data_IF_026885200514
#
_entry.id   IF_026885200514
#
_cell.length_a   1.000
_cell.length_b   1.000
_cell.length_c   1.000
_cell.angle_alpha   90.00
_cell.angle_beta   90.00
_cell.angle_gamma   90.00
#
_symmetry.space_group_name_H-M   'P 1'
#
loop_
_entity.id
_entity.type
_entity.pdbx_description
1 polymer ?
#
# COMPACT_ATOMS: atom_id res chain seq x y z
N UNK A 1 -14.13 7.10 -2.02
CA UNK A 1 -14.47 6.90 -3.21
C UNK A 1 -13.89 5.61 -3.27
N UNK A 2 -14.51 4.59 -4.33
CA UNK A 2 -13.58 3.82 -4.91
C UNK A 2 -13.23 3.82 -5.98
N UNK A 3 -11.89 4.56 -6.82
CA UNK A 3 -11.10 4.53 -7.71
C UNK A 3 -9.83 3.79 -8.16
N UNK A 4 -9.93 3.05 -8.83
CA UNK A 4 -8.47 2.54 -9.32
C UNK A 4 -8.59 2.64 -10.71
N UNK A 5 -7.42 3.24 -11.19
CA UNK A 5 -6.85 3.93 -12.39
C UNK A 5 -6.68 2.88 -13.56
N UNK A 6 -6.37 1.68 -13.26
CA UNK A 6 -6.54 0.29 -14.23
C UNK A 6 -8.02 -0.36 -14.41
N UNK A 7 -9.24 0.06 -13.35
CA UNK A 7 -10.43 -0.66 -13.65
C UNK A 7 -11.48 -0.06 -13.05
N UNK A 8 -12.15 0.07 -13.84
CA UNK A 8 -13.53 0.49 -14.04
C UNK A 8 -14.48 0.48 -12.35
N UNK A 9 -14.24 -0.84 -11.42
CA UNK A 9 -14.51 -1.51 -10.58
C UNK A 9 -13.89 -2.06 -10.12
N UNK A 10 -14.08 -2.55 -8.66
CA UNK A 10 -13.60 -3.25 -7.64
C UNK A 10 -14.33 -4.32 -8.07
N UNK A 11 -13.55 -5.80 -7.89
CA UNK A 11 -13.86 -7.14 -7.90
C UNK A 11 -14.74 -7.20 -6.65
N UNK A 12 -15.61 -7.97 -5.91
CA UNK A 12 -15.95 -8.74 -4.57
C UNK A 12 -15.14 -9.33 -3.96
N UNK A 13 -14.35 -9.85 -4.75
CA UNK A 13 -12.91 -10.09 -3.83
C UNK A 13 -11.66 -9.16 -3.30
N UNK A 14 -11.70 -8.57 -4.06
CA UNK A 14 -10.69 -6.81 -3.79
C UNK A 14 -11.46 -6.25 -2.45
N UNK A 15 -13.06 -6.13 -2.71
CA UNK A 15 -13.59 -5.61 -1.28
C UNK A 15 -13.05 -6.32 -0.19
N UNK A 16 -13.64 -7.15 0.24
CA UNK A 16 -13.41 -8.37 1.01
C UNK A 16 -11.78 -8.28 1.46
N UNK A 17 -10.96 -8.24 0.50
CA UNK A 17 -9.50 -8.19 1.10
C UNK A 17 -9.12 -6.57 1.39
N UNK A 18 -10.00 -6.16 1.11
CA UNK A 18 -9.90 -4.10 1.55
C UNK A 18 -10.36 -4.29 2.71
N UNK A 19 -11.69 -4.12 3.29
CA UNK A 19 -12.39 -4.49 4.38
C UNK A 19 -11.23 -5.27 5.52
N UNK A 20 -10.75 -6.46 5.35
CA UNK A 20 -9.84 -7.37 5.51
C UNK A 20 -8.70 -6.91 6.75
N UNK A 21 -8.08 -6.00 5.68
CA UNK A 21 -6.84 -5.24 5.73
C UNK A 21 -7.65 -4.03 6.74
N UNK A 22 -8.21 -3.27 6.64
CA UNK A 22 -8.76 -1.93 7.25
C UNK A 22 -9.05 -2.55 8.61
N UNK A 23 -9.74 -3.49 8.62
CA UNK A 23 -10.73 -4.41 10.15
C UNK A 23 -8.80 -4.48 11.05
N UNK A 24 -7.91 -5.01 10.22
CA UNK A 24 -6.38 -5.72 10.78
C UNK A 24 -6.34 -3.76 11.17
N UNK A 25 -6.28 -2.75 10.43
CA UNK A 25 -5.34 -1.89 10.81
C UNK A 25 -5.76 -0.84 12.08
N UNK A 26 -7.56 -0.85 11.98
CA UNK A 26 -8.33 -0.72 13.49
C UNK A 26 -7.64 -1.43 14.43
N UNK A 27 -7.96 -2.65 14.39
CA UNK A 27 -7.67 -3.42 15.53
C UNK A 27 -6.51 -3.71 15.91
N UNK A 28 -5.28 -3.15 15.21
CA UNK A 28 -3.93 -2.03 15.36
C UNK A 28 -3.90 -1.07 16.33
N UNK A 29 -4.79 -0.12 16.25
CA UNK A 29 -5.30 0.82 17.19
C UNK A 29 -5.62 0.69 17.94
N UNK A 30 -6.91 -0.43 18.07
CA UNK A 30 -7.68 -0.73 19.26
C UNK A 30 -7.05 -1.42 20.17
N UNK A 31 -6.03 -2.14 20.00
CA UNK A 31 -4.96 -3.44 20.56
C UNK A 31 -3.58 -2.80 20.73
N UNK A 32 -3.14 -1.94 21.38
CA UNK A 32 -1.96 -1.64 21.46
C UNK A 32 -0.74 -2.64 21.80
N UNK A 33 -1.18 -2.94 22.60
CA UNK A 33 0.10 -4.25 22.85
C UNK A 33 0.00 -5.92 22.01
N UNK A 34 1.15 -5.98 21.75
CA UNK A 34 1.24 -6.71 20.36
C UNK A 34 0.77 -7.95 20.45
N UNK A 35 1.46 -8.55 21.40
CA UNK A 35 0.42 -9.97 22.07
C UNK A 35 -0.88 -10.08 21.98
N UNK A 36 -1.72 -9.13 22.41
CA UNK A 36 -3.29 -8.75 22.10
C UNK A 36 -3.22 -8.85 21.17
N UNK A 37 -2.75 -7.85 19.94
CA UNK A 37 -3.20 -7.56 18.87
C UNK A 37 -3.13 -9.11 18.04
N UNK A 38 -2.05 -9.75 18.04
CA UNK A 38 -2.18 -11.11 17.10
C UNK A 38 -3.04 -12.31 17.73
N UNK A 39 -3.33 -12.34 18.86
CA UNK A 39 -4.52 -13.05 19.72
C UNK A 39 -5.89 -12.46 18.24
N UNK A 40 -6.03 -11.49 18.81
CA UNK A 40 -7.46 -11.20 18.19
C UNK A 40 -7.21 -11.09 16.20
N UNK A 41 -6.44 -10.89 16.13
CA UNK A 41 -5.71 -11.08 14.12
C UNK A 41 -6.22 -12.55 13.85
N UNK A 42 -5.49 -13.22 14.85
CA UNK A 42 -6.04 -14.78 14.51
C UNK A 42 -7.41 -15.57 14.72
N UNK A 43 -8.19 -14.88 15.82
CA UNK A 43 -9.50 -14.45 15.67
C UNK A 43 -10.33 -13.98 14.17
N UNK A 44 -9.51 -13.04 14.09
CA UNK A 44 -10.56 -12.36 12.61
C UNK A 44 -10.04 -13.14 11.41
N UNK A 45 -9.03 -13.86 11.12
CA UNK A 45 -8.84 -14.69 10.11
C UNK A 45 -9.73 -15.21 10.60
N UNK A 46 -10.03 -16.38 11.48
CA UNK A 46 -10.92 -17.73 11.67
C UNK A 46 -11.93 -17.69 11.06
N UNK A 47 -12.84 -16.12 11.48
CA UNK A 47 -14.23 -15.37 10.81
C UNK A 47 -14.19 -15.71 9.51
N UNK A 48 -13.11 -15.01 9.14
CA UNK A 48 -13.12 -14.69 7.77
C UNK A 48 -12.78 -15.64 6.83
N UNK A 49 -12.10 -16.92 7.12
CA UNK A 49 -12.17 -18.51 6.71
C UNK A 49 -12.88 -18.87 6.88
N UNK A 50 -14.13 -18.64 7.61
CA UNK A 50 -15.19 -19.66 7.69
C UNK A 50 -16.58 -19.80 6.93
N UNK A 51 -16.27 -18.35 6.22
CA UNK A 51 -16.94 -17.64 4.81
C UNK A 51 -16.33 -17.91 3.61
N UNK A 52 -15.33 -18.37 3.47
CA UNK A 52 -14.37 -18.18 2.52
C UNK A 52 -14.99 -19.11 1.42
N UNK A 53 -15.46 -20.36 1.39
CA UNK A 53 -15.72 -21.27 0.31
C UNK A 53 -17.59 -20.98 0.06
N UNK A 54 -17.73 -20.10 0.34
CA UNK A 54 -19.44 -19.74 -0.39
C UNK A 54 -19.91 -19.60 -1.70
N UNK A 55 -20.52 -20.79 -1.90
CA UNK A 55 -20.71 -20.53 -3.43
C UNK A 55 -21.53 -19.58 -3.92
N UNK A 56 -22.36 -19.16 -3.19
CA UNK A 56 -23.54 -18.25 -3.72
C UNK A 56 -23.37 -16.80 -3.54
N UNK A 57 -23.30 -16.07 -4.41
CA UNK A 57 -22.46 -14.68 -4.87
C UNK A 57 -23.78 -13.52 -4.21
N UNK A 58 -24.74 -13.89 -4.05
CA UNK A 58 -25.89 -13.18 -3.36
C UNK A 58 -25.27 -12.81 -1.66
N UNK A 59 -25.46 -14.53 -1.37
CA UNK A 59 -25.37 -13.96 0.43
C UNK A 59 -23.67 -13.55 0.23
N UNK A 60 -22.60 -13.81 -0.25
CA UNK A 60 -21.25 -13.28 -0.08
C UNK A 60 -21.41 -11.81 -0.17
N UNK A 61 -22.30 -11.53 -1.15
CA UNK A 61 -22.29 -9.78 -0.71
C UNK A 61 -23.26 -9.21 0.04
N UNK A 62 -24.20 -9.96 0.79
CA UNK A 62 -25.01 -9.70 1.84
C UNK A 62 -24.00 -9.49 2.93
N UNK A 63 -22.69 -10.42 3.40
CA UNK A 63 -22.24 -10.87 4.34
C UNK A 63 -21.22 -9.44 4.32
N UNK A 64 -20.59 -9.15 3.02
CA UNK A 64 -19.52 -8.05 2.83
C UNK A 64 -20.45 -6.74 3.27
N UNK A 65 -21.75 -6.64 3.44
CA UNK A 65 -22.55 -5.39 3.80
C UNK A 65 -22.69 -5.13 4.97
N UNK A 66 -23.45 -6.22 5.47
CA UNK A 66 -23.35 -6.95 7.34
C UNK A 66 -21.91 -6.26 7.62
N UNK A 67 -20.82 -7.14 7.66
CA UNK A 67 -19.15 -7.00 8.09
C UNK A 67 -19.02 -5.37 7.72
N UNK A 68 -19.21 -4.75 6.86
CA UNK A 68 -18.98 -3.18 6.51
C UNK A 68 -19.84 -2.27 7.48
N UNK A 69 -21.17 -2.49 7.81
CA UNK A 69 -21.90 -2.08 9.05
C UNK A 69 -20.90 -2.10 10.05
N UNK A 70 -20.66 -3.91 10.77
CA UNK A 70 -20.28 -3.67 11.49
C UNK A 70 -19.00 -2.91 11.57
N UNK A 71 -18.14 -2.90 11.06
CA UNK A 71 -17.15 -2.40 11.01
C UNK A 71 -16.83 -0.90 10.97
N UNK A 72 -18.34 -0.32 10.72
CA UNK A 72 -18.33 1.20 10.33
C UNK A 72 -18.69 1.50 11.54
N UNK A 73 -19.58 1.04 12.83
CA UNK A 73 -19.75 0.95 14.20
C UNK A 73 -18.91 0.79 15.22
N UNK A 74 -17.44 0.02 15.04
CA UNK A 74 -16.28 -0.34 15.56
C UNK A 74 -15.01 0.48 15.36
N UNK A 75 -15.22 1.30 14.09
CA UNK A 75 -14.25 2.35 14.27
C UNK A 75 -13.40 2.78 14.96
N UNK A 76 -12.34 2.24 15.49
CA UNK A 76 -11.27 3.50 16.15
C UNK A 76 -11.49 4.82 15.70
N UNK A 77 -11.99 5.46 16.61
CA UNK A 77 -11.76 7.25 16.22
C UNK A 77 -10.92 7.87 15.54
N UNK A 78 -9.44 6.92 16.13
CA UNK A 78 -8.01 7.79 15.53
C UNK A 78 -7.41 6.78 15.11
N UNK A 79 -7.34 6.63 14.16
CA UNK A 79 -7.00 5.07 13.53
C UNK A 79 -5.62 5.36 13.28
N UNK A 80 -4.25 4.70 13.58
CA UNK A 80 -2.73 4.63 13.34
C UNK A 80 -2.59 4.82 11.75
N UNK A 81 -2.25 6.08 11.49
CA UNK A 81 -1.72 6.56 9.71
C UNK A 81 0.36 6.52 9.80
N UNK A 82 0.36 5.60 8.98
CA UNK A 82 1.81 6.10 9.10
C UNK A 82 2.47 7.11 8.51
N UNK A 83 3.59 7.54 9.35
CA UNK A 83 3.77 9.23 8.69
C UNK A 83 3.51 9.61 7.35
N UNK A 84 4.17 8.52 6.23
CA UNK A 84 4.27 9.19 5.12
C UNK A 84 3.16 8.81 4.37
N UNK A 85 1.68 8.26 4.49
CA UNK A 85 0.88 7.80 4.15
C UNK A 85 0.16 9.26 4.15
N UNK A 86 -1.12 9.36 3.43
CA UNK A 86 -2.24 10.05 3.49
C UNK A 86 -3.10 9.75 4.74
N UNK A 87 -3.02 11.47 5.25
CA UNK A 87 -3.28 11.75 6.47
C UNK A 87 -2.43 11.56 7.80
N UNK A 88 -1.02 10.69 7.13
CA UNK A 88 -0.07 10.86 8.62
C UNK A 88 0.81 12.12 8.88
N UNK A 89 1.31 11.99 9.84
CA UNK A 89 1.95 13.68 10.39
C UNK A 89 3.21 14.05 9.58
N UNK A 90 3.51 13.01 8.62
CA UNK A 90 4.74 13.73 7.20
C UNK A 90 4.71 13.35 6.34
N UNK A 91 2.94 13.38 5.91
CA UNK A 91 2.67 13.50 4.70
C UNK A 91 3.01 14.49 3.76
N UNK A 92 3.57 14.59 2.75
CA UNK A 92 3.95 15.83 1.48
C UNK A 92 4.81 16.18 2.71
N UNK A 93 5.85 16.29 3.52
CA UNK A 93 6.13 17.30 3.98
C UNK A 93 7.72 17.75 3.28
N UNK A 94 8.07 16.47 2.20
CA UNK A 94 9.35 16.90 1.36
C UNK A 94 8.99 17.52 -0.07
N UNK A 95 7.68 17.29 -0.04
CA UNK A 95 6.83 17.87 -1.50
C UNK A 95 7.95 19.09 -2.22
N UNK A 96 8.09 19.92 -0.69
CA UNK A 96 8.52 21.83 -1.56
C UNK A 96 9.78 22.01 -1.27
N UNK A 97 10.38 20.24 -1.85
CA UNK A 97 11.93 19.77 -1.82
C UNK A 97 11.76 19.49 -3.27
N UNK A 98 10.39 19.00 -3.83
CA UNK A 98 10.84 17.93 -4.78
C UNK A 98 10.71 19.30 -6.43
N UNK A 99 11.92 19.70 -6.66
CA UNK A 99 11.91 20.76 -7.44
C UNK A 99 11.72 19.88 -8.95
N UNK A 100 10.48 19.70 -10.30
CA UNK A 100 11.24 19.03 -11.31
C UNK A 100 12.39 19.55 -12.02
N UNK A 101 12.60 17.99 -12.61
CA UNK A 101 13.93 17.92 -13.58
C UNK A 101 14.24 19.33 -14.56
N UNK A 102 13.01 19.82 -14.94
CA UNK A 102 12.75 20.85 -16.60
C UNK A 102 13.35 21.68 -15.59
N UNK A 103 13.43 22.55 -14.30
CA UNK A 103 13.62 23.53 -14.22
C UNK A 103 15.05 23.88 -14.12
N UNK A 104 15.81 22.74 -14.02
CA UNK A 104 17.30 23.07 -14.09
C UNK A 104 17.96 23.62 -15.66
N UNK A 105 17.09 22.98 -16.36
CA UNK A 105 17.18 24.37 -18.01
C UNK A 105 17.24 25.31 -17.81
N UNK A 106 16.71 26.05 -17.14
CA UNK A 106 16.64 27.70 -17.03
C UNK A 106 17.97 28.56 -16.34
N UNK A 107 18.76 26.92 -15.48
CA UNK A 107 20.21 27.93 -14.64
C UNK A 107 20.94 28.52 -15.90
N UNK A 108 21.73 29.67 -15.56
CA UNK A 108 22.66 30.60 -15.80
C UNK A 108 23.76 29.68 -16.65
N UNK A 109 24.77 30.18 -17.48
CA UNK A 109 25.25 28.99 -17.74
C UNK A 109 26.57 29.60 -16.63
N UNK A 110 27.12 29.85 -16.15
CA UNK A 110 27.90 30.10 -15.15
C UNK A 110 27.12 29.07 -13.72
N UNK A 111 26.64 28.89 -13.56
CA UNK A 111 25.81 27.83 -12.37
C UNK A 111 25.86 26.85 -13.03
N UNK A 112 25.48 26.20 -14.44
CA UNK A 112 25.72 24.88 -15.22
C UNK A 112 27.21 24.74 -15.55
N UNK A 113 28.19 25.56 -15.29
CA UNK A 113 29.35 25.19 -15.93
C UNK A 113 30.00 24.28 -14.33
N UNK A 114 29.56 24.87 -13.05
CA UNK A 114 29.73 24.36 -11.80
C UNK A 114 29.91 22.74 -12.15
N UNK A 115 28.89 21.82 -12.64
CA UNK A 115 28.53 21.00 -12.95
C UNK A 115 28.80 20.32 -14.22
N UNK A 116 29.92 20.16 -14.73
CA UNK A 116 30.32 20.02 -16.44
C UNK A 116 29.55 18.29 -16.65
N UNK A 117 30.01 17.47 -15.94
CA UNK A 117 29.34 16.23 -15.97
C UNK A 117 28.73 15.76 -16.11
N UNK A 118 27.71 16.25 -14.75
CA UNK A 118 25.94 16.35 -15.02
C UNK A 118 25.30 16.29 -16.05
N UNK A 119 25.57 17.92 -16.59
CA UNK A 119 25.13 18.38 -17.74
C UNK A 119 25.49 17.78 -18.92
N UNK A 120 26.64 17.12 -18.80
CA UNK A 120 26.47 16.46 -20.05
C UNK A 120 26.44 15.00 -20.52
N UNK A 121 26.16 14.41 -19.06
CA UNK A 121 25.14 13.05 -19.28
C UNK A 121 23.45 13.80 -19.78
N UNK A 122 23.32 14.79 -18.90
CA UNK A 122 21.58 14.85 -19.13
C UNK A 122 21.31 15.52 -20.53
N UNK A 123 22.19 15.81 -21.16
CA UNK A 123 21.92 15.80 -22.85
C UNK A 123 22.01 14.80 -23.25
N UNK A 124 22.72 13.68 -22.67
CA UNK A 124 22.33 12.08 -23.47
C UNK A 124 21.33 11.95 -23.12
N UNK A 125 20.08 11.90 -21.98
CA UNK A 125 18.72 11.67 -21.32
C UNK A 125 17.87 12.65 -22.35
N UNK A 126 18.08 14.09 -23.02
CA UNK A 126 17.67 14.89 -23.22
C UNK A 126 17.24 14.70 -25.17
N UNK A 127 18.77 14.06 -25.12
CA UNK A 127 18.70 13.27 -26.82
C UNK A 127 17.92 12.15 -26.83
N UNK A 128 17.83 11.33 -26.10
CA UNK A 128 16.69 10.04 -26.26
C UNK A 128 15.76 10.57 -25.82
N UNK A 129 15.19 11.18 -25.38
CA UNK A 129 14.06 11.52 -25.01
C UNK A 129 13.05 11.95 -26.43
N UNK A 130 14.10 12.71 -26.83
CA UNK A 130 13.43 13.56 -28.64
C UNK A 130 13.78 12.48 -29.07
N UNK A 131 14.70 11.16 -29.22
CA UNK A 131 14.68 10.49 -30.49
C UNK A 131 13.39 9.44 -30.25
N UNK A 132 13.13 9.32 -28.92
CA UNK A 132 12.40 8.38 -28.27
C UNK A 132 10.53 8.75 -28.47
N UNK A 133 10.31 10.12 -28.72
CA UNK A 133 9.17 10.67 -28.49
C UNK A 133 8.06 10.27 -29.91
N UNK A 134 8.99 10.26 -30.75
CA UNK A 134 8.10 10.14 -32.06
C UNK A 134 7.76 8.42 -32.41
N UNK A 135 8.45 7.82 -31.85
CA UNK A 135 8.37 6.33 -31.81
C UNK A 135 7.47 5.81 -30.90
N UNK A 136 7.14 6.38 -29.43
CA UNK A 136 6.44 6.41 -28.65
C UNK A 136 4.96 6.45 -29.06
N UNK A 137 4.91 7.79 -30.02
CA UNK A 137 3.77 8.54 -30.38
C UNK A 137 3.00 7.71 -31.27
N UNK A 138 3.57 7.23 -32.09
CA UNK A 138 2.72 6.38 -33.07
C UNK A 138 2.72 4.75 -32.74
N UNK A 139 3.69 4.26 -31.39
CA UNK A 139 3.22 2.76 -31.02
C UNK A 139 1.74 3.34 -30.27
N UNK A 140 1.90 4.65 -29.49
CA UNK A 140 0.30 4.81 -29.28
C UNK A 140 -0.55 4.78 -30.19
N UNK A 141 -0.74 5.64 -31.17
CA UNK A 141 -1.42 5.38 -32.21
C UNK A 141 -1.67 4.40 -32.67
N UNK A 142 -0.66 3.14 -33.25
CA UNK A 142 -1.07 2.65 -33.78
C UNK A 142 -2.10 1.06 -32.49
N UNK A 143 -1.94 1.34 -31.42
CA UNK A 143 -2.73 0.57 -30.44
C UNK A 143 -3.60 0.99 -29.95
N UNK A 144 -4.18 2.45 -29.81
CA UNK A 144 -5.05 3.22 -29.60
C UNK A 144 -6.26 2.97 -30.43
N UNK A 145 -7.25 2.22 -30.03
CA UNK A 145 -8.32 2.34 -30.30
C UNK A 145 -9.56 3.62 -31.26
N UNK A 146 -10.28 3.25 -32.15
CA UNK A 146 -10.84 4.75 -33.46
C UNK A 146 -11.42 5.54 -31.62
N UNK A 147 -11.94 5.06 -30.95
CA UNK A 147 -12.88 5.68 -30.17
C UNK A 147 -11.96 5.98 -28.51
N UNK A 148 -11.03 6.05 -28.99
CA UNK A 148 -9.76 6.38 -27.74
C UNK A 148 -9.86 5.60 -26.74
N UNK A 149 -8.91 5.64 -25.73
CA UNK A 149 -7.87 4.12 -25.00
C UNK A 149 -9.44 3.94 -23.79
N UNK A 150 -9.79 2.80 -23.71
CA UNK A 150 -10.83 2.37 -23.07
C UNK A 150 -10.17 2.34 -21.61
N UNK A 151 -8.89 2.30 -21.60
CA UNK A 151 -8.42 2.28 -19.72
C UNK A 151 -7.03 3.18 -19.98
N UNK A 152 -6.56 3.58 -18.51
CA UNK A 152 -5.05 4.17 -18.40
C UNK A 152 -4.30 3.53 -18.49
N UNK A 153 -4.13 2.51 -18.57
CA UNK A 153 -3.00 1.67 -18.94
C UNK A 153 -1.84 1.69 -20.16
N UNK A 154 -1.09 2.27 -20.09
CA UNK A 154 -0.19 2.09 -20.81
C UNK A 154 0.55 0.97 -21.89
N UNK A 155 0.71 0.94 -22.82
CA UNK A 155 1.36 -0.55 -23.26
C UNK A 155 3.14 -0.96 -22.83
N UNK A 156 3.55 -2.07 -22.64
CA UNK A 156 5.03 -1.82 -22.80
C UNK A 156 5.19 -1.83 -24.28
N UNK A 157 7.06 -1.10 -24.04
CA UNK A 157 8.03 -1.16 -25.53
C UNK A 157 7.51 -2.58 -26.00
N UNK A 158 7.69 -2.26 -27.51
CA UNK A 158 7.32 -3.88 -28.26
C UNK A 158 8.72 -4.26 -29.25
N UNK A 159 9.44 -3.15 -29.54
CA UNK A 159 10.45 -3.84 -29.92
C UNK A 159 12.11 -3.72 -29.45
N UNK A 160 12.73 -4.37 -29.51
CA UNK A 160 14.04 -4.18 -29.00
C UNK A 160 15.06 -2.53 -29.56
N UNK A 161 15.38 -1.83 -28.16
CA UNK A 161 15.64 -0.50 -28.58
C UNK A 161 14.81 0.71 -28.38
N UNK A 162 13.55 0.20 -28.44
CA UNK A 162 12.39 1.46 -28.00
C UNK A 162 12.41 1.22 -26.56
N UNK A 163 11.58 2.58 -26.17
CA UNK A 163 11.53 2.89 -24.89
C UNK A 163 9.80 2.99 -24.49
N UNK A 164 9.38 2.39 -23.81
CA UNK A 164 7.86 2.89 -23.04
C UNK A 164 7.44 3.63 -23.26
N UNK A 165 5.93 3.84 -23.68
CA UNK A 165 5.65 5.27 -24.30
C UNK A 165 4.87 6.60 -22.81
N UNK A 166 5.56 7.06 -22.93
CA UNK A 166 5.40 8.28 -21.82
C UNK A 166 5.95 8.09 -21.01
N UNK A 167 7.36 7.28 -20.88
CA UNK A 167 8.06 7.04 -19.46
C UNK A 167 8.97 8.19 -18.98
N UNK A 168 8.79 9.28 -19.42
CA UNK A 168 9.84 10.15 -19.00
C UNK A 168 9.50 10.97 -17.57
N UNK A 169 8.54 11.12 -17.06
CA UNK A 169 7.80 11.40 -16.16
C UNK A 169 7.67 10.83 -15.17
N UNK A 170 7.70 9.38 -15.14
CA UNK A 170 7.53 8.22 -14.62
C UNK A 170 9.16 8.20 -13.93
N UNK A 171 10.16 8.28 -15.02
CA UNK A 171 11.64 7.87 -14.01
C UNK A 171 12.40 8.99 -13.89
N UNK A 172 11.83 10.28 -14.36
CA UNK A 172 12.57 11.27 -13.95
C UNK A 172 12.05 11.95 -12.41
N UNK A 173 10.91 11.28 -12.50
CA UNK A 173 10.14 12.14 -11.38
C UNK A 173 11.32 12.46 -10.25
N UNK A 174 10.85 13.45 -9.41
CA UNK A 174 11.59 13.89 -8.64
C UNK A 174 11.98 12.78 -6.94
N UNK A 175 13.21 12.91 -6.30
CA UNK A 175 13.30 11.63 -5.77
C UNK A 175 12.55 11.99 -4.13
N UNK A 176 11.93 11.14 -3.74
CA UNK A 176 10.87 11.18 -2.70
C UNK A 176 11.44 12.03 -1.00
N UNK A 177 12.95 11.72 -0.93
CA UNK A 177 13.33 12.24 -0.03
C UNK A 177 14.79 12.83 -0.46
N UNK A 178 14.62 14.30 -1.32
CA UNK A 178 15.82 14.95 -1.69
C UNK A 178 16.93 15.08 -0.76
N UNK A 179 16.24 15.97 0.46
CA UNK A 179 16.88 16.51 1.70
C UNK A 179 18.02 15.55 2.20
N UNK A 180 17.43 14.10 2.73
CA UNK A 180 17.82 13.17 2.97
C UNK A 180 19.40 12.23 2.61
N UNK A 181 20.56 13.17 2.78
CA UNK A 181 21.96 12.50 2.12
C UNK A 181 22.12 11.26 3.15
N UNK A 182 21.97 10.12 1.97
CA UNK A 182 22.38 8.57 3.15
C UNK A 182 24.03 9.06 3.16
N UNK A 183 24.27 8.93 4.36
CA UNK A 183 25.35 9.09 5.35
C UNK A 183 25.89 7.37 4.57
N UNK A 184 26.92 7.42 3.91
CA UNK A 184 27.78 5.98 3.29
C UNK A 184 27.07 5.14 2.68
N UNK A 185 26.12 4.95 1.78
CA UNK A 185 25.85 4.18 0.90
C UNK A 185 25.34 4.73 -0.42
N UNK A 186 26.74 3.81 -1.37
CA UNK A 186 26.35 3.29 -2.70
C UNK A 186 25.28 3.32 -3.19
N UNK A 187 24.18 4.22 -4.26
CA UNK A 187 23.10 3.40 -4.54
C UNK A 187 22.87 1.99 -5.54
N UNK A 188 22.52 0.68 -4.22
CA UNK A 188 21.69 -0.16 -4.80
C UNK A 188 20.96 -0.73 -4.22
N UNK A 189 19.62 -0.84 -4.05
CA UNK A 189 18.80 -2.15 -3.36
C UNK A 189 18.37 -1.62 -1.94
N UNK A 190 17.85 -0.44 -1.35
CA UNK A 190 17.17 -0.55 0.15
C UNK A 190 15.85 -0.22 -0.19
N UNK A 191 15.05 0.53 -0.95
CA UNK A 191 13.62 0.79 -0.75
C UNK A 191 12.55 -0.43 -1.07
N UNK A 192 12.91 -1.43 -2.07
CA UNK A 192 12.04 -2.35 -2.28
C UNK A 192 12.40 -3.58 -0.65
N UNK A 193 13.14 -3.16 0.08
CA UNK A 193 13.86 -3.94 1.14
C UNK A 193 12.37 -3.80 2.12
N UNK A 194 12.16 -2.28 2.81
CA UNK A 194 11.67 -1.93 3.80
C UNK A 194 9.92 -2.86 3.75
N UNK A 195 9.27 -2.42 2.31
CA UNK A 195 7.90 -3.50 2.25
C UNK A 195 7.82 -4.69 1.53
N UNK A 196 9.15 -5.48 1.27
CA UNK A 196 9.21 -6.70 1.23
C UNK A 196 9.37 -7.25 2.73
N UNK A 197 10.14 -6.59 3.35
CA UNK A 197 10.63 -6.99 5.02
C UNK A 197 9.01 -6.77 5.68
N UNK A 198 8.62 -5.83 5.56
CA UNK A 198 6.88 -6.24 6.33
C UNK A 198 6.18 -7.19 5.63
N UNK A 199 6.12 -7.23 4.82
CA UNK A 199 5.33 -8.30 4.15
C UNK A 199 6.28 -9.61 4.42
N UNK A 200 7.35 -9.81 4.40
CA UNK A 200 8.40 -11.38 4.48
C UNK A 200 8.16 -11.82 5.92
N UNK A 201 7.91 -10.59 7.09
CA UNK A 201 8.62 -10.56 8.63
C UNK A 201 6.70 -11.01 9.16
N UNK A 202 5.79 -10.25 7.99
CA UNK A 202 4.28 -10.68 8.77
C UNK A 202 4.12 -11.92 8.08
N UNK A 203 4.43 -12.41 6.90
CA UNK A 203 4.02 -14.16 6.74
C UNK A 203 4.55 -15.25 7.22
N UNK A 204 6.21 -14.64 7.73
CA UNK A 204 7.16 -15.88 8.59
C UNK A 204 6.22 -15.40 9.94
N UNK A 205 6.02 -14.45 10.31
CA UNK A 205 5.56 -14.20 11.64
C UNK A 205 3.99 -15.20 11.82
N UNK A 206 3.32 -15.18 10.71
CA UNK A 206 1.72 -15.56 10.20
C UNK A 206 2.83 -17.04 10.21
N UNK A 207 3.46 -17.36 10.06
CA UNK A 207 3.92 -19.09 10.14
C UNK A 207 4.37 -19.35 11.30
N UNK A 208 5.01 -19.11 11.77
CA UNK A 208 5.42 -19.35 13.37
C UNK A 208 4.08 -19.57 14.33
N UNK A 209 3.42 -18.33 14.34
CA UNK A 209 2.04 -18.32 15.05
C UNK A 209 0.96 -19.62 14.61
N UNK A 210 1.14 -19.68 13.06
CA UNK A 210 0.18 -21.14 12.73
C UNK A 210 1.28 -22.38 13.37
N UNK A 211 1.95 -22.92 13.40
CA UNK A 211 2.71 -23.61 13.89
C UNK A 211 2.80 -23.83 15.73
N UNK A 212 2.55 -22.56 16.25
CA UNK A 212 2.42 -22.41 17.86
C UNK A 212 0.85 -22.69 18.23
N UNK A 213 0.08 -22.23 17.50
CA UNK A 213 -1.37 -22.22 17.57
C UNK A 213 -1.62 -23.41 17.40
N UNK A 214 -0.88 -24.52 15.90
CA UNK A 214 -1.49 -25.75 16.24
C UNK A 214 -1.39 -26.76 17.55
N UNK A 215 0.17 -26.53 18.12
CA UNK A 215 0.33 -27.22 19.04
C UNK A 215 0.00 -26.81 20.21
N UNK A 216 -0.83 -25.32 20.50
CA UNK A 216 -1.57 -24.75 21.23
C UNK A 216 -2.47 -25.26 21.54
N UNK A 217 -3.62 -25.37 20.36
CA UNK A 217 -4.93 -26.07 20.17
C UNK A 217 -4.91 -27.04 19.79
N UNK A 218 -4.42 -27.98 20.18
CA UNK A 218 -3.99 -29.42 20.06
C UNK A 218 -3.98 -29.73 21.63
N UNK A 219 -3.19 -29.17 22.35
CA UNK A 219 -3.23 -29.03 23.98
C UNK A 219 -4.04 -28.60 24.43
N UNK A 220 -4.72 -27.23 24.20
CA UNK A 220 -6.32 -27.18 24.61
C UNK A 220 -7.38 -27.55 24.40
N UNK A 221 -7.24 -28.44 23.50
CA UNK A 221 -8.97 -29.46 23.22
C UNK A 221 -8.56 -30.45 23.94
N UNK A 222 -7.44 -30.75 24.58
CA UNK A 222 -7.59 -31.81 25.38
C UNK A 222 -7.73 -31.31 27.08
N UNK A 223 -8.03 -29.45 27.21
CA UNK A 223 -8.45 -29.39 28.54
C UNK A 223 -9.55 -28.74 28.59
N UNK A 224 -10.30 -28.39 27.49
CA UNK A 224 -11.36 -27.19 27.21
C UNK A 224 -12.57 -27.30 27.40
N UNK A 225 -13.48 -28.02 28.15
CA UNK A 225 -14.34 -28.34 28.12
C UNK A 225 -15.15 -26.71 28.97
N UNK A 226 -14.67 -25.78 29.82
CA UNK A 226 -15.09 -24.54 30.25
C UNK A 226 -15.17 -23.67 30.13
N UNK A 227 -14.99 -22.97 28.58
CA UNK A 227 -14.72 -21.41 28.93
C UNK A 227 -16.13 -20.62 27.66
N UNK A 228 -17.10 -21.25 27.85
CA UNK A 228 -18.19 -20.97 26.74
C UNK A 228 -18.52 -19.61 27.96
N UNK A 229 -17.99 -19.00 28.72
CA UNK A 229 -18.84 -17.51 29.80
C UNK A 229 -18.14 -16.50 29.46
N UNK A 230 -17.26 -16.17 28.71
CA UNK A 230 -16.48 -15.18 29.05
C UNK A 230 -16.94 -13.78 27.51
N UNK A 231 -18.00 -13.88 26.36
CA UNK A 231 -18.25 -13.49 25.46
C UNK A 231 -18.91 -11.96 26.12
N UNK A 232 -19.67 -11.94 27.44
CA UNK A 232 -20.29 -11.22 28.19
C UNK A 232 -19.17 -9.88 28.83
N UNK A 233 -17.75 -9.60 28.64
CA UNK A 233 -17.07 -8.48 28.86
C UNK A 233 -16.72 -7.84 28.26
N UNK A 234 -17.10 -7.58 26.77
CA UNK A 234 -16.71 -6.99 25.82
C UNK A 234 -17.85 -5.66 25.95
N UNK A 235 -18.46 -6.26 26.64
CA UNK A 235 -19.42 -4.57 26.61
C UNK A 235 -19.32 -3.49 27.71
N UNK A 236 -18.15 -4.22 29.03
CA UNK A 236 -17.83 -2.94 30.06
C UNK A 236 -16.66 -2.70 29.96
N UNK A 237 -16.22 -2.16 28.77
CA UNK A 237 -14.82 -1.32 28.89
C UNK A 237 -15.05 0.47 28.49
N UNK A 238 -16.36 0.44 28.50
CA UNK A 238 -16.92 1.45 28.41
C UNK A 238 -17.25 2.56 29.37
N UNK A 239 -17.21 1.90 30.82
CA UNK A 239 -17.07 2.56 31.71
C UNK A 239 -15.79 2.59 32.85
N UNK A 240 -15.01 3.57 32.68
CA UNK A 240 -14.33 4.11 33.42
C UNK A 240 -13.32 5.47 33.00
N UNK A 241 -13.58 6.58 32.73
CA UNK A 241 -13.35 7.39 33.06
C UNK A 241 -14.54 8.80 33.41
N UNK A 242 -14.68 8.77 34.61
CA UNK A 242 -15.27 9.75 35.28
C UNK A 242 -14.11 11.63 35.51
N UNK A 243 -14.09 12.46 35.71
CA UNK A 243 -13.27 13.21 36.19
C UNK A 243 -13.34 13.18 37.45
N UNK A 244 -11.67 13.43 38.09
CA UNK A 244 -11.88 13.79 39.65
C UNK A 244 -11.64 14.93 39.37
N UNK A 245 -12.67 15.58 40.46
CA UNK A 245 -13.13 16.91 41.28
C UNK A 245 -12.27 18.00 40.67
#
# INVERSE_FOLDING_TARGET
MVFSAPVAYLTHQQKVLQLYKQALCHLESWCIYRDKYWYFVCLMRAWFEEHKNETDMVKATQLLREAEKEFWHNQYPQPYIFPDSPGGTSYERYECYKVPEWCLDDWHPTQKAMYPDYFAKREQWKKLRKESWEREVKQLQQETLAGGPSTEALPPAQKEGDLPPLWWHIVTRPREWPTWRKRGEDTSLVVVASETICRKYTLALIKVTRCDWKKKKDSLLVHGHESEMRLTAMAGCSHQLSPAT
#
